data_IF_300871234668
#
_entry.id   IF_300871234668
#
_cell.length_a   1.000
_cell.length_b   1.000
_cell.length_c   1.000
_cell.angle_alpha   90.00
_cell.angle_beta   90.00
_cell.angle_gamma   90.00
#
_symmetry.space_group_name_H-M   'P 1'
#
loop_
_entity.id
_entity.type
_entity.pdbx_description
1 polymer ?
#
# COMPACT_ATOMS: atom_id res chain seq x y z
N UNK A 1 13.45 18.51 1.21
CA UNK A 1 13.13 20.10 0.65
C UNK A 1 14.80 20.63 0.56
N UNK A 2 15.21 20.81 1.83
CA UNK A 2 16.54 21.52 1.43
C UNK A 2 17.53 20.61 -0.16
N UNK A 3 17.40 19.80 0.11
CA UNK A 3 18.22 19.03 -1.49
C UNK A 3 17.68 19.65 -2.64
N UNK A 4 16.30 19.62 -2.50
CA UNK A 4 15.44 20.13 -3.92
C UNK A 4 15.60 21.66 -4.14
N UNK A 5 15.56 22.46 -2.74
CA UNK A 5 16.06 23.82 -2.93
C UNK A 5 16.92 23.88 -3.66
N UNK A 6 17.98 23.54 -3.25
CA UNK A 6 19.50 23.63 -3.88
C UNK A 6 19.50 23.44 -5.48
N UNK A 7 18.67 22.29 -5.49
CA UNK A 7 18.69 22.50 -7.15
C UNK A 7 17.66 22.76 -7.63
N UNK A 8 16.77 24.33 -7.30
CA UNK A 8 16.33 25.13 -7.57
C UNK A 8 15.01 23.85 -8.26
N UNK A 9 14.80 23.09 -7.58
CA UNK A 9 13.25 22.22 -7.72
C UNK A 9 12.27 22.55 -7.02
N UNK A 10 11.08 22.65 -7.48
CA UNK A 10 9.69 23.40 -6.74
C UNK A 10 9.30 22.00 -5.99
N UNK A 11 9.06 22.11 -4.66
CA UNK A 11 8.65 21.40 -3.72
C UNK A 11 7.09 21.61 -3.22
N UNK A 12 5.94 20.47 -3.29
CA UNK A 12 5.36 20.84 -2.93
C UNK A 12 4.90 19.76 -1.71
N UNK A 13 4.04 19.77 -0.42
CA UNK A 13 4.02 19.24 1.01
C UNK A 13 2.38 18.34 0.30
N UNK A 14 2.58 17.31 0.70
CA UNK A 14 1.64 16.16 -0.07
C UNK A 14 0.98 15.39 1.01
N UNK A 15 -0.47 15.52 1.85
CA UNK A 15 -0.64 14.48 2.91
C UNK A 15 -1.99 13.72 2.47
N UNK A 16 -1.95 12.38 1.92
CA UNK A 16 -2.85 12.04 1.66
C UNK A 16 -3.61 11.12 2.96
N UNK A 17 -5.35 11.58 2.81
CA UNK A 17 -6.06 11.33 3.66
C UNK A 17 -7.33 10.52 3.15
N UNK A 18 -8.26 9.53 3.87
CA UNK A 18 -9.05 8.87 3.72
C UNK A 18 -10.47 9.36 4.74
N UNK A 19 -11.81 9.64 3.63
CA UNK A 19 -12.75 10.10 4.46
C UNK A 19 -13.79 9.08 4.55
N UNK A 20 -14.76 8.64 4.86
CA UNK A 20 -15.79 7.96 4.58
C UNK A 20 -17.07 8.38 4.42
N UNK A 21 -17.23 7.92 3.07
CA UNK A 21 -18.32 8.25 1.77
C UNK A 21 -19.43 7.59 1.47
N UNK A 22 -20.49 7.25 2.18
CA UNK A 22 -21.53 6.20 2.31
C UNK A 22 -20.78 4.67 3.14
N UNK A 23 -20.86 3.71 2.24
CA UNK A 23 -20.31 2.15 2.78
C UNK A 23 -19.09 2.34 2.84
N UNK A 24 -17.70 2.74 1.98
CA UNK A 24 -16.24 3.10 1.30
C UNK A 24 -15.94 4.73 2.04
N UNK A 25 -14.79 4.36 1.54
CA UNK A 25 -13.50 5.50 1.70
C UNK A 25 -13.12 6.27 0.43
N UNK A 26 -13.00 7.51 0.55
CA UNK A 26 -12.33 8.01 -0.38
C UNK A 26 -11.06 8.57 -0.31
N UNK A 27 -10.47 9.24 -0.96
CA UNK A 27 -8.88 9.56 -0.89
C UNK A 27 -8.82 10.48 -1.25
N UNK A 28 -7.95 11.99 -0.93
CA UNK A 28 -7.76 13.10 -0.43
C UNK A 28 -6.72 13.40 -0.75
N UNK A 29 -5.63 14.38 -1.18
CA UNK A 29 -4.26 14.85 -1.31
C UNK A 29 -4.66 16.22 -0.45
N UNK A 30 -4.00 16.38 0.67
CA UNK A 30 -3.96 17.77 1.00
C UNK A 30 -2.37 18.55 0.94
N UNK A 31 -2.58 19.35 0.02
CA UNK A 31 -1.22 20.31 -0.24
C UNK A 31 -1.82 21.69 0.66
N UNK A 32 -1.26 21.59 1.74
CA UNK A 32 -0.67 22.90 2.72
C UNK A 32 0.16 23.97 2.10
N UNK A 33 -0.34 25.16 1.42
CA UNK A 33 0.44 25.99 1.60
C UNK A 33 1.13 27.02 2.14
N UNK A 34 2.35 28.34 1.49
CA UNK A 34 2.85 29.10 2.21
C UNK A 34 4.22 29.14 2.95
N UNK A 35 5.09 27.56 2.63
CA UNK A 35 6.20 27.38 2.76
C UNK A 35 7.19 27.88 1.96
N UNK A 36 8.28 28.71 2.75
CA UNK A 36 9.46 29.29 1.98
C UNK A 36 10.77 28.45 2.28
N UNK A 37 10.88 27.88 3.40
CA UNK A 37 12.01 26.98 3.76
C UNK A 37 11.28 25.61 4.58
N UNK A 38 12.74 24.66 4.76
CA UNK A 38 12.50 23.82 5.69
C UNK A 38 11.76 23.98 7.01
N UNK A 39 12.42 25.44 7.45
CA UNK A 39 11.98 25.56 8.72
C UNK A 39 10.46 25.77 9.33
N UNK A 40 9.98 26.59 8.35
CA UNK A 40 8.56 27.02 8.13
C UNK A 40 7.54 25.90 7.88
N UNK A 41 7.82 24.42 7.50
CA UNK A 41 6.95 23.12 6.99
C UNK A 41 7.92 22.56 8.56
N UNK A 42 8.26 22.93 9.16
CA UNK A 42 8.86 21.60 10.44
C UNK A 42 8.50 22.77 11.43
N UNK A 43 8.04 23.81 11.56
CA UNK A 43 6.90 24.83 11.99
C UNK A 43 5.82 24.25 12.45
N UNK A 44 4.98 24.24 11.09
CA UNK A 44 3.78 24.10 10.86
C UNK A 44 3.67 22.43 11.16
N UNK A 45 4.92 21.82 11.55
CA UNK A 45 4.08 20.52 11.76
C UNK A 45 4.10 20.00 13.59
N UNK A 46 5.01 21.13 13.89
CA UNK A 46 5.15 21.52 15.14
C UNK A 46 3.60 22.43 16.33
N UNK A 47 2.71 22.90 15.06
CA UNK A 47 1.28 23.61 15.68
C UNK A 47 0.74 22.45 16.02
N UNK A 48 -0.16 22.80 17.04
CA UNK A 48 -0.77 21.81 18.04
C UNK A 48 -1.89 20.81 17.23
N UNK A 49 -2.59 21.47 15.88
CA UNK A 49 -3.75 21.22 15.60
C UNK A 49 -3.30 19.93 14.77
N UNK A 50 -2.16 20.75 14.10
CA UNK A 50 -1.29 19.62 13.21
C UNK A 50 -0.65 18.58 13.53
N UNK A 51 0.12 18.62 14.55
CA UNK A 51 0.41 17.76 15.35
C UNK A 51 -0.53 16.49 15.51
N UNK A 52 -1.43 17.44 16.39
CA UNK A 52 -3.09 16.36 16.81
C UNK A 52 -3.49 15.61 15.22
N UNK A 53 -3.72 15.86 14.49
CA UNK A 53 -3.98 15.87 12.95
C UNK A 53 -2.79 14.22 12.57
N UNK A 54 -1.53 15.12 12.66
CA UNK A 54 -0.63 13.60 12.47
C UNK A 54 -0.53 12.61 13.05
N UNK A 55 -0.69 12.67 14.32
CA UNK A 55 -0.73 11.51 15.11
C UNK A 55 -2.24 10.82 15.14
N UNK A 56 -3.13 11.26 15.07
CA UNK A 56 -4.00 10.45 14.27
C UNK A 56 -3.94 9.43 12.99
N UNK A 57 -3.31 10.03 11.95
CA UNK A 57 -2.99 9.78 10.89
C UNK A 57 -2.00 8.15 11.23
N UNK A 58 -0.66 8.50 12.13
CA UNK A 58 -0.53 7.55 13.05
C UNK A 58 -1.34 6.00 13.32
N UNK A 59 -2.09 6.66 14.12
CA UNK A 59 -2.96 5.58 14.53
C UNK A 59 -3.89 5.04 13.25
N UNK A 60 -3.96 5.78 12.64
CA UNK A 60 -4.78 4.84 11.06
C UNK A 60 -3.68 4.31 10.10
N UNK A 61 -1.97 4.50 10.50
CA UNK A 61 -1.21 3.62 9.67
C UNK A 61 -0.95 2.44 10.50
N UNK A 62 -1.16 2.58 11.95
CA UNK A 62 -0.82 1.33 12.99
C UNK A 62 -1.67 0.05 12.35
N UNK A 63 -2.55 0.90 12.53
CA UNK A 63 -4.19 -0.31 12.07
C UNK A 63 -4.33 -0.71 10.84
N UNK A 64 -3.70 -0.20 9.97
CA UNK A 64 -3.60 -0.64 8.60
C UNK A 64 -1.99 -1.68 8.62
N UNK A 65 -1.42 -1.41 9.52
CA UNK A 65 0.07 -2.53 9.38
C UNK A 65 -0.66 -3.92 10.36
N UNK A 66 -1.75 -3.74 10.99
CA UNK A 66 -2.37 -4.87 11.76
C UNK A 66 -2.82 -5.85 10.43
N UNK A 67 -3.47 -5.25 9.52
CA UNK A 67 -3.99 -6.02 8.51
C UNK A 67 -3.12 -6.78 7.78
N UNK A 68 -1.72 -6.20 7.28
CA UNK A 68 -0.49 -6.88 6.13
C UNK A 68 0.04 -7.61 7.45
N UNK A 69 0.18 -7.55 8.63
CA UNK A 69 1.05 -8.38 9.19
C UNK A 69 0.36 -9.55 9.32
N UNK A 70 -1.32 -9.74 9.72
CA UNK A 70 -2.22 -11.01 9.78
C UNK A 70 -1.86 -11.49 8.57
N UNK A 71 -2.29 -10.40 7.22
CA UNK A 71 -1.97 -11.51 5.66
C UNK A 71 -0.78 -12.15 5.96
N UNK A 72 0.65 -11.24 6.55
CA UNK A 72 1.75 -12.17 6.31
C UNK A 72 1.72 -13.80 6.78
N UNK A 73 0.88 -13.72 8.25
CA UNK A 73 1.04 -14.96 9.11
C UNK A 73 -0.04 -15.95 8.57
N UNK A 74 -1.40 -15.13 7.21
CA UNK A 74 -1.68 -16.44 6.58
C UNK A 74 -1.09 -16.84 5.27
N UNK A 75 -0.30 -16.33 5.12
CA UNK A 75 0.71 -16.58 3.66
C UNK A 75 1.82 -17.66 4.38
N UNK A 76 2.32 -17.57 5.37
CA UNK A 76 2.88 -18.41 6.14
C UNK A 76 1.96 -19.48 6.57
N UNK A 77 1.15 -19.52 7.17
CA UNK A 77 0.28 -20.84 7.71
C UNK A 77 -0.30 -21.41 6.19
N UNK A 78 -0.78 -21.19 5.11
CA UNK A 78 -1.46 -21.77 3.84
C UNK A 78 -0.54 -21.21 2.45
N UNK A 79 -0.62 -20.13 2.78
CA UNK A 79 0.17 -20.12 0.96
C UNK A 79 1.20 -20.24 0.55
N UNK A 80 2.52 -20.38 1.38
CA UNK A 80 3.55 -20.78 1.73
C UNK A 80 3.88 -22.16 0.67
N UNK A 81 3.05 -23.01 1.49
CA UNK A 81 2.74 -24.77 1.01
C UNK A 81 2.10 -24.68 -0.41
N UNK A 82 0.78 -24.00 -1.29
CA UNK A 82 0.52 -23.90 -2.14
C UNK A 82 1.39 -23.45 -3.08
N UNK A 83 2.28 -22.58 -3.02
CA UNK A 83 3.29 -21.64 -3.76
C UNK A 83 5.06 -22.82 -3.76
N UNK A 84 4.82 -23.63 -2.89
CA UNK A 84 6.31 -24.70 -2.71
C UNK A 84 5.58 -26.15 -3.22
N UNK A 85 4.09 -26.27 -3.59
CA UNK A 85 3.65 -27.33 -4.20
C UNK A 85 3.86 -26.80 -6.19
N UNK A 86 3.34 -25.71 -6.28
CA UNK A 86 3.40 -25.19 -7.49
C UNK A 86 4.77 -24.91 -8.25
N UNK A 87 5.53 -24.44 -7.62
CA UNK A 87 6.48 -23.88 -7.98
C UNK A 87 7.93 -25.06 -7.92
N UNK A 88 7.59 -25.66 -6.89
CA UNK A 88 8.37 -26.65 -7.14
C UNK A 88 9.83 -26.22 -6.37
N UNK A 89 9.96 -24.98 -5.17
CA UNK A 89 10.62 -24.59 -4.38
C UNK A 89 9.96 -24.62 -2.93
N UNK A 90 11.32 -24.32 -2.36
CA UNK A 90 11.06 -24.49 -0.77
C UNK A 90 10.97 -23.30 0.07
N UNK A 91 9.91 -22.45 -0.19
CA UNK A 91 9.11 -21.36 0.66
C UNK A 91 9.64 -21.43 2.45
N UNK A 92 10.19 -20.11 2.66
CA UNK A 92 10.99 -19.94 3.86
C UNK A 92 9.96 -19.15 4.76
N UNK A 93 10.07 -19.45 6.06
CA UNK A 93 9.05 -18.86 7.17
C UNK A 93 9.58 -17.38 7.09
N UNK A 94 8.57 -16.84 6.39
CA UNK A 94 8.94 -15.03 6.51
C UNK A 94 8.41 -14.12 7.84
N UNK A 95 9.13 -13.50 8.31
CA UNK A 95 8.57 -12.94 9.76
C UNK A 95 8.81 -11.53 9.70
N UNK A 96 7.66 -11.23 10.28
CA UNK A 96 7.19 -9.76 10.45
C UNK A 96 8.64 -8.74 10.65
N UNK A 97 9.17 -9.33 11.41
CA UNK A 97 10.52 -8.00 11.40
C UNK A 97 10.87 -7.80 10.38
N UNK A 98 11.66 -9.26 9.72
CA UNK A 98 12.29 -8.81 8.58
C UNK A 98 11.27 -8.00 7.31
N UNK A 99 10.19 -7.89 7.38
CA UNK A 99 9.12 -7.17 6.59
C UNK A 99 9.30 -5.70 7.07
N UNK A 100 9.24 -5.51 8.38
CA UNK A 100 9.29 -3.92 8.82
C UNK A 100 10.54 -3.28 8.51
N UNK A 101 11.89 -4.25 8.30
CA UNK A 101 13.32 -3.77 8.24
C UNK A 101 13.39 -3.48 6.25
N UNK A 102 12.02 -4.35 5.69
CA UNK A 102 12.72 -4.33 4.32
C UNK A 102 11.38 -3.27 4.08
N UNK A 103 10.47 -2.63 4.76
CA UNK A 103 9.54 -1.40 4.20
C UNK A 103 10.27 -0.06 4.73
N UNK A 104 11.10 -0.33 6.01
CA UNK A 104 11.92 0.79 6.55
C UNK A 104 10.95 2.13 6.94
N UNK A 105 11.07 3.24 6.45
CA UNK A 105 10.51 4.55 6.82
C UNK A 105 9.24 4.77 5.83
N UNK A 106 9.00 3.64 5.06
CA UNK A 106 7.92 3.53 3.72
C UNK A 106 6.61 3.08 4.14
N UNK A 107 5.32 3.30 3.97
CA UNK A 107 4.32 2.83 4.62
C UNK A 107 3.97 1.30 4.49
N UNK A 108 3.05 0.95 5.27
CA UNK A 108 3.05 -0.90 5.23
C UNK A 108 1.93 -1.21 4.66
N UNK A 109 1.57 -1.76 3.48
CA UNK A 109 0.81 -2.10 2.43
C UNK A 109 1.23 -3.36 1.75
N UNK A 110 0.06 -4.10 1.40
CA UNK A 110 -0.09 -5.20 0.55
C UNK A 110 0.67 -5.82 -0.89
N UNK A 111 1.26 -4.24 -1.15
CA UNK A 111 1.75 -4.01 -2.41
C UNK A 111 3.60 -4.28 -1.75
N UNK A 112 3.94 -3.90 -0.50
CA UNK A 112 5.07 -3.91 -0.19
C UNK A 112 5.18 -5.09 0.12
N UNK A 113 4.38 -5.88 1.02
CA UNK A 113 4.32 -7.09 1.40
C UNK A 113 4.66 -7.92 0.17
N UNK A 114 4.01 -7.95 -1.33
CA UNK A 114 4.24 -8.66 -2.22
C UNK A 114 5.59 -9.00 -3.09
N UNK A 115 6.00 -7.37 -3.02
CA UNK A 115 7.21 -6.95 -3.18
C UNK A 115 8.10 -7.77 -2.15
N UNK A 116 8.41 -7.59 -0.86
CA UNK A 116 8.93 -9.02 0.05
C UNK A 116 8.46 -10.14 -0.35
N UNK A 117 8.24 -10.82 -0.31
CA UNK A 117 7.67 -12.12 -0.32
C UNK A 117 8.16 -12.43 -1.65
N UNK A 118 8.30 -11.36 -2.58
CA UNK A 118 8.97 -11.81 -3.85
C UNK A 118 10.35 -12.10 -3.85
N UNK A 119 11.36 -11.09 -2.98
CA UNK A 119 12.26 -10.66 -3.22
C UNK A 119 12.95 -12.27 -2.20
N UNK A 120 12.86 -12.64 -1.21
CA UNK A 120 12.92 -13.82 -0.77
C UNK A 120 12.07 -14.70 -1.45
N UNK A 121 11.98 -14.87 -2.63
CA UNK A 121 11.44 -16.27 -3.26
C UNK A 121 12.60 -16.05 -5.01
N UNK A 122 12.75 -15.17 -4.94
CA UNK A 122 13.25 -14.71 -6.27
C UNK A 122 14.78 -15.85 -6.20
N UNK A 123 15.54 -15.57 -5.13
CA UNK A 123 16.46 -16.67 -5.20
C UNK A 123 16.56 -17.79 -5.45
N UNK A 124 14.97 -18.25 -4.59
CA UNK A 124 14.63 -19.69 -4.99
C UNK A 124 14.71 -20.37 -5.88
N UNK A 125 13.83 -19.37 -6.99
CA UNK A 125 12.79 -19.60 -8.43
C UNK A 125 14.57 -19.33 -9.14
N UNK A 126 15.05 -18.81 -9.00
CA UNK A 126 16.64 -18.72 -10.14
C UNK A 126 17.31 -20.33 -9.80
N UNK A 127 17.60 -20.59 -8.37
CA UNK A 127 18.09 -21.92 -8.17
C UNK A 127 17.42 -23.04 -8.89
N UNK A 128 16.75 -22.80 -8.93
CA UNK A 128 15.37 -24.13 -9.03
C UNK A 128 15.81 -23.95 -10.72
N UNK A 129 15.56 -22.43 -11.46
CA UNK A 129 15.04 -22.64 -13.14
C UNK A 129 16.73 -23.12 -13.45
N UNK A 130 17.69 -22.71 -13.01
CA UNK A 130 19.11 -23.00 -12.93
C UNK A 130 19.08 -24.65 -13.24
N UNK A 131 18.62 -25.55 -11.85
CA UNK A 131 18.72 -26.94 -11.93
C UNK A 131 17.93 -27.40 -13.41
N UNK A 132 16.86 -26.75 -13.88
CA UNK A 132 15.92 -27.26 -14.49
C UNK A 132 16.76 -26.50 -16.40
N UNK A 133 17.63 -25.43 -16.40
CA UNK A 133 18.49 -25.27 -17.51
C UNK A 133 19.61 -26.45 -17.53
N UNK A 134 20.11 -27.00 -16.82
CA UNK A 134 20.77 -28.00 -16.86
C UNK A 134 20.27 -29.07 -17.49
N UNK A 135 19.13 -29.51 -16.66
CA UNK A 135 18.55 -30.85 -17.08
C UNK A 135 17.99 -30.91 -18.28
N UNK A 136 17.93 -29.59 -18.96
CA UNK A 136 16.84 -29.58 -20.41
C UNK A 136 18.61 -29.58 -21.48
N UNK A 137 19.85 -29.35 -21.33
CA UNK A 137 20.90 -29.36 -22.05
C UNK A 137 21.42 -30.93 -22.56
N UNK A 138 20.76 -31.97 -20.83
CA UNK A 138 20.44 -33.28 -21.49
C UNK A 138 19.53 -33.83 -21.21
N UNK A 139 18.65 -33.24 -21.29
CA UNK A 139 17.22 -34.32 -21.76
C UNK A 139 16.81 -34.73 -23.66
N UNK A 140 15.60 -35.60 -23.07
CA UNK A 140 16.09 -35.93 -24.48
C UNK A 140 14.83 -34.80 -25.08
N UNK A 141 14.59 -35.35 -26.66
CA UNK A 141 13.34 -34.36 -27.10
C UNK A 141 11.51 -34.15 -26.87
N UNK A 142 11.60 -35.31 -26.03
CA UNK A 142 10.35 -35.67 -25.71
C UNK A 142 10.13 -34.95 -24.57
N UNK A 143 11.55 -34.53 -23.58
CA UNK A 143 11.29 -34.03 -22.41
C UNK A 143 11.36 -32.64 -22.05
N UNK A 144 12.09 -32.35 -23.19
CA UNK A 144 12.37 -30.33 -23.52
C UNK A 144 11.16 -29.53 -23.01
N UNK A 145 10.16 -30.02 -24.01
CA UNK A 145 9.07 -29.78 -23.98
C UNK A 145 8.37 -28.99 -22.27
N UNK A 146 8.66 -30.08 -21.73
CA UNK A 146 7.75 -30.59 -20.34
C UNK A 146 9.14 -29.45 -19.19
N UNK A 147 10.05 -29.30 -19.68
CA UNK A 147 11.21 -28.44 -19.01
C UNK A 147 11.06 -27.11 -19.31
N UNK A 148 10.83 -27.05 -20.78
CA UNK A 148 10.70 -25.49 -20.82
C UNK A 148 9.29 -24.90 -20.36
N UNK A 149 8.20 -25.53 -20.56
CA UNK A 149 7.21 -25.30 -19.47
C UNK A 149 7.32 -24.49 -18.27
N UNK A 150 8.13 -25.56 -17.52
CA UNK A 150 8.42 -25.37 -16.59
C UNK A 150 9.60 -24.22 -16.18
N UNK A 151 10.42 -23.93 -17.10
CA UNK A 151 10.74 -22.67 -17.14
C UNK A 151 10.16 -21.74 -17.24
N UNK A 152 9.05 -21.41 -17.77
CA UNK A 152 8.21 -20.56 -18.54
C UNK A 152 7.54 -19.95 -16.60
N UNK A 153 7.21 -21.44 -16.34
CA UNK A 153 6.11 -21.20 -15.38
C UNK A 153 7.15 -20.69 -13.99
N UNK A 154 8.01 -21.05 -13.81
CA UNK A 154 9.21 -20.06 -12.79
C UNK A 154 9.28 -18.79 -13.08
N UNK A 155 9.38 -17.90 -14.45
CA UNK A 155 9.78 -16.78 -15.10
C UNK A 155 8.02 -15.92 -14.45
N UNK A 156 6.95 -16.55 -14.50
CA UNK A 156 5.27 -16.27 -14.15
C UNK A 156 5.83 -15.53 -12.68
N UNK A 157 6.34 -16.34 -11.61
CA UNK A 157 6.44 -16.11 -9.81
C UNK A 157 6.70 -14.27 -9.78
N UNK A 158 5.96 -12.98 -10.17
CA UNK A 158 6.20 -12.14 -9.70
C UNK A 158 5.90 -11.43 -8.76
N UNK A 159 6.22 -10.12 -8.22
CA UNK A 159 5.13 -9.56 -6.94
C UNK A 159 3.74 -9.19 -7.54
N UNK A 160 3.43 -9.06 -8.73
CA UNK A 160 1.77 -8.74 -9.11
C UNK A 160 1.29 -10.02 -8.96
N UNK A 161 1.99 -11.21 -9.31
CA UNK A 161 1.03 -12.53 -9.23
C UNK A 161 1.22 -12.93 -8.25
N UNK A 162 1.87 -12.44 -6.70
CA UNK A 162 2.04 -12.76 -5.67
C UNK A 162 0.58 -12.22 -5.52
N UNK A 163 0.54 -10.69 -5.10
CA UNK A 163 -0.51 -10.24 -5.00
C UNK A 163 -1.53 -10.77 -5.31
N UNK A 164 -2.08 -10.55 -6.38
CA UNK A 164 -3.28 -10.90 -7.13
C UNK A 164 -3.59 -12.95 -6.72
N UNK A 165 -2.61 -13.41 -6.70
CA UNK A 165 -3.29 -14.65 -6.39
C UNK A 165 -3.46 -15.39 -5.03
N UNK A 166 -2.22 -14.45 -4.11
CA UNK A 166 -2.75 -14.92 -2.58
C UNK A 166 -2.59 -14.01 -1.86
N UNK A 167 -2.15 -12.37 -1.56
CA UNK A 167 -2.31 -11.71 -1.15
C UNK A 167 -3.70 -10.48 -0.71
N UNK A 168 -4.20 -10.01 -1.74
CA UNK A 168 -4.87 -9.61 -1.91
C UNK A 168 -6.36 -9.96 -0.93
N UNK A 169 -7.37 -9.19 -0.30
CA UNK A 169 -7.79 -9.11 0.51
C UNK A 169 -9.25 -10.45 0.25
N UNK A 170 -9.44 -10.17 -0.71
CA UNK A 170 -10.70 -11.41 -1.66
C UNK A 170 -10.16 -12.90 -1.77
N UNK A 171 -9.05 -13.14 -0.74
CA UNK A 171 -8.07 -14.35 -1.22
C UNK A 171 -8.26 -14.81 0.54
N UNK A 172 -8.01 -13.47 1.13
CA UNK A 172 -8.10 -13.74 2.27
C UNK A 172 -9.32 -13.46 3.52
N UNK A 173 -10.66 -13.68 3.22
CA UNK A 173 -12.18 -13.52 3.53
C UNK A 173 -11.65 -13.50 4.55
N UNK A 174 -11.02 -14.35 5.97
CA UNK A 174 -10.71 -14.27 6.95
C UNK A 174 -9.99 -13.00 7.84
N UNK A 175 -9.42 -12.05 6.98
CA UNK A 175 -8.55 -11.15 7.84
C UNK A 175 -10.05 -9.79 6.88
N UNK A 176 -10.27 -9.28 8.22
CA UNK A 176 -11.53 -8.05 8.44
C UNK A 176 -10.50 -7.05 7.99
N UNK A 177 -11.48 -6.70 6.67
CA UNK A 177 -10.57 -5.72 5.54
C UNK A 177 -10.79 -4.29 6.15
N UNK A 178 -9.98 -3.31 5.68
CA UNK A 178 -9.61 -1.78 6.57
C UNK A 178 -11.46 -1.05 5.89
N UNK A 179 -11.87 -1.60 4.91
CA UNK A 179 -12.76 -0.81 3.75
C UNK A 179 -14.17 -1.31 3.81
N UNK A 180 -14.25 -2.98 5.20
CA UNK A 180 -15.34 -3.40 5.29
C UNK A 180 -15.68 -3.35 6.83
N UNK A 181 -14.78 -3.25 7.38
CA UNK A 181 -15.20 -3.05 9.22
C UNK A 181 -15.81 -2.27 9.47
N UNK A 182 -16.77 -2.83 9.68
CA UNK A 182 -17.66 -1.75 11.21
C UNK A 182 -17.64 -1.62 12.52
N UNK A 183 -16.04 -2.26 12.60
CA UNK A 183 -15.40 -2.50 14.10
C UNK A 183 -16.00 -0.93 14.91
N UNK A 184 -16.06 -0.63 15.56
CA UNK A 184 -16.14 0.29 17.09
C UNK A 184 -14.56 0.94 17.13
N UNK A 185 -14.01 -0.04 17.27
CA UNK A 185 -12.09 0.07 17.26
C UNK A 185 -11.56 0.78 16.41
N UNK A 186 -12.29 1.50 14.97
CA UNK A 186 -11.28 2.26 14.01
C UNK A 186 -10.58 3.02 14.81
N UNK A 187 -9.41 3.74 14.14
CA UNK A 187 -9.20 4.89 14.77
C UNK A 187 -9.86 6.35 14.24
N UNK A 188 -10.55 7.25 14.95
CA UNK A 188 -11.36 8.39 14.42
C UNK A 188 -11.34 9.08 13.95
N UNK A 189 -10.43 9.13 12.83
CA UNK A 189 -9.58 10.15 11.55
C UNK A 189 -10.52 9.20 10.83
N UNK A 190 -10.99 7.60 10.74
CA UNK A 190 -11.53 7.08 9.49
C UNK A 190 -12.54 7.07 9.82
N UNK A 191 -13.61 7.37 10.86
CA UNK A 191 -14.75 7.50 11.03
C UNK A 191 -15.45 9.19 10.89
N UNK A 192 -14.22 9.69 10.69
CA UNK A 192 -15.06 11.18 9.93
C UNK A 192 -14.98 11.37 8.89
N UNK A 193 -16.81 11.74 8.32
CA UNK A 193 -17.03 12.08 6.47
C UNK A 193 -16.45 13.25 6.01
N UNK A 194 -16.53 13.27 4.94
CA UNK A 194 -16.10 13.95 4.18
C UNK A 194 -16.04 15.30 4.44
N UNK A 195 -17.30 16.09 4.82
CA UNK A 195 -17.47 17.21 5.08
C UNK A 195 -16.70 17.85 6.43
N UNK A 196 -16.77 16.85 7.95
CA UNK A 196 -15.84 17.07 8.47
C UNK A 196 -14.40 16.89 7.90
N UNK A 197 -13.61 16.08 7.74
CA UNK A 197 -12.50 16.41 7.15
C UNK A 197 -12.24 17.67 6.52
N UNK A 198 -12.78 18.08 5.57
CA UNK A 198 -12.68 18.81 4.64
C UNK A 198 -12.23 20.24 5.68
N UNK A 199 -13.90 20.64 6.27
CA UNK A 199 -13.59 21.50 7.39
C UNK A 199 -12.60 21.55 8.49
N UNK A 200 -11.66 20.46 8.71
CA UNK A 200 -10.87 20.35 9.81
C UNK A 200 -9.74 20.90 9.04
N UNK A 201 -9.39 20.27 7.94
CA UNK A 201 -8.18 20.85 7.34
C UNK A 201 -8.35 22.16 6.60
N UNK A 202 -9.40 22.51 6.46
CA UNK A 202 -9.39 23.89 6.20
C UNK A 202 -8.68 24.74 7.24
N UNK A 203 -9.69 24.02 8.51
CA UNK A 203 -9.45 25.38 9.96
C UNK A 203 -8.03 25.12 10.12
N UNK A 204 -7.14 23.95 10.04
CA UNK A 204 -5.89 24.29 9.97
C UNK A 204 -5.30 25.20 9.02
N UNK A 205 -5.27 25.28 7.56
CA UNK A 205 -4.63 25.65 6.92
C UNK A 205 -5.78 26.47 5.33
N UNK A 206 -6.35 27.18 5.39
CA UNK A 206 -7.10 27.89 4.97
C UNK A 206 -6.48 27.94 3.87
N UNK A 207 -5.30 28.52 3.68
CA UNK A 207 -4.78 28.52 1.79
C UNK A 207 -4.52 27.07 1.22
N UNK A 208 -4.88 26.22 1.74
CA UNK A 208 -4.50 24.70 1.36
C UNK A 208 -5.23 24.38 0.16
N UNK A 209 -4.82 23.17 -0.75
CA UNK A 209 -5.32 22.71 -2.04
C UNK A 209 -5.96 21.39 -1.55
N UNK A 210 -6.93 21.05 -1.89
CA UNK A 210 -7.66 19.38 -1.56
C UNK A 210 -7.88 18.98 -2.74
N UNK A 211 -7.27 18.11 -3.08
CA UNK A 211 -8.00 17.35 -4.68
C UNK A 211 -7.94 15.96 -4.18
N UNK A 212 -9.39 15.61 -4.90
CA UNK A 212 -10.22 14.37 -4.68
C UNK A 212 -9.40 13.46 -5.88
N UNK A 213 -8.90 12.61 -5.06
CA UNK A 213 -8.38 11.46 -6.35
C UNK A 213 -9.08 10.12 -6.59
N UNK A 214 -9.51 9.97 -8.08
CA UNK A 214 -10.85 9.94 -8.25
C UNK A 214 -10.70 8.31 -8.67
N UNK A 215 -9.53 7.61 -8.55
CA UNK A 215 -9.22 5.98 -9.30
C UNK A 215 -9.91 5.15 -9.26
N UNK A 216 -11.19 5.03 -8.39
CA UNK A 216 -12.14 4.21 -8.22
C UNK A 216 -13.44 4.71 -8.30
N UNK A 217 -13.55 5.62 -8.35
CA UNK A 217 -14.88 6.64 -7.89
C UNK A 217 -15.50 6.54 -9.65
N UNK A 218 -17.16 6.35 -9.49
CA UNK A 218 -18.20 6.50 -9.88
C UNK A 218 -18.03 8.42 -10.77
N UNK A 219 -18.68 8.86 -12.25
CA UNK A 219 -18.84 9.98 -12.60
C UNK A 219 -20.02 10.79 -11.19
N UNK A 220 -20.93 9.51 -10.89
CA UNK A 220 -21.97 9.78 -9.82
C UNK A 220 -21.31 10.24 -8.64
N UNK A 221 -20.39 9.67 -7.99
CA UNK A 221 -19.61 9.91 -6.75
C UNK A 221 -18.74 10.95 -6.82
N UNK A 222 -17.85 11.38 -7.93
CA UNK A 222 -17.26 12.57 -8.26
C UNK A 222 -18.17 14.00 -7.90
N UNK A 223 -19.18 14.12 -8.72
CA UNK A 223 -19.98 14.75 -8.78
C UNK A 223 -20.88 15.12 -7.09
N UNK A 224 -20.93 14.05 -6.56
CA UNK A 224 -21.49 14.43 -5.20
C UNK A 224 -20.46 14.78 -4.17
N UNK A 225 -19.32 14.15 -4.47
CA UNK A 225 -18.09 14.59 -3.43
C UNK A 225 -17.95 15.88 -3.76
N UNK A 226 -18.09 16.72 -5.11
CA UNK A 226 -17.94 18.13 -5.32
C UNK A 226 -18.66 19.10 -4.81
N UNK A 227 -20.16 18.51 -4.89
CA UNK A 227 -20.98 19.48 -4.25
C UNK A 227 -21.01 19.22 -2.80
N UNK A 228 -20.42 18.12 -1.62
CA UNK A 228 -20.39 18.05 -0.86
C UNK A 228 -19.23 18.89 -0.53
N UNK A 229 -18.42 19.00 -1.26
CA UNK A 229 -17.02 19.72 -1.16
C UNK A 229 -17.81 21.31 -1.13
N UNK A 230 -18.34 21.89 -1.21
CA UNK A 230 -18.75 23.15 -1.49
C UNK A 230 -17.61 24.10 -2.58
N UNK A 231 -16.99 23.49 -2.96
CA UNK A 231 -15.81 24.68 -3.50
C UNK A 231 -14.19 24.84 -2.63
N UNK A 232 -14.58 23.67 -1.80
CA UNK A 232 -13.19 23.42 -1.18
C UNK A 232 -11.96 22.43 -1.37
N UNK A 233 -12.63 21.83 -2.79
CA UNK A 233 -12.22 20.49 -3.47
C UNK A 233 -11.64 21.06 -4.51
N UNK A 234 -10.51 20.99 -4.91
CA UNK A 234 -9.76 22.14 -6.07
C UNK A 234 -9.41 20.49 -7.32
N UNK A 235 -9.51 21.17 -8.09
CA UNK A 235 -8.68 20.06 -9.39
C UNK A 235 -7.52 20.30 -9.96
#
# INVERSE_FOLDING_TARGET
YEAAHIMGISVRLGIKFKACFHDRYVEFLWTPKGFTDTKSVLDFLKEPETGALMQEGRSVEDWAKEEVLQTLEVFNAKHAAEIAKEWGIEVPLLSAKEFEEYVGMGQTTLIRLSEFVHSKLLPLVETEADKVKQELLSASPEDQGVLQERLNKLDELTSVVLYQRWLRPSRNPEIPSLSESADDNRPDLLKVDVQGLLSRLMHIRPSSRITLLTGKLSDADVLELLWLGQGRISH
#
